data_IF_143617767385
#
_entry.id   IF_143617767385
#
_cell.length_a   1.000
_cell.length_b   1.000
_cell.length_c   1.000
_cell.angle_alpha   90.00
_cell.angle_beta   90.00
_cell.angle_gamma   90.00
#
_symmetry.space_group_name_H-M   'P 1'
#
loop_
_entity.id
_entity.type
_entity.pdbx_description
1 polymer ?
#
# COMPACT_ATOMS: atom_id res chain seq x y z
N UNK A 1 -2.10 37.92 -2.58
CA UNK A 1 -2.62 36.70 -3.01
C UNK A 1 -1.98 35.71 -2.14
N UNK A 2 -3.01 35.06 -1.65
CA UNK A 2 -2.89 33.53 -0.82
C UNK A 2 -2.25 32.23 -2.18
N UNK A 3 -0.81 31.66 -1.45
CA UNK A 3 -0.24 30.82 -2.13
C UNK A 3 -0.92 29.51 -2.45
N UNK A 4 -1.26 29.16 -3.79
CA UNK A 4 -2.47 27.73 -3.97
C UNK A 4 -1.45 26.42 -3.58
N UNK A 5 -1.90 25.62 -2.93
CA UNK A 5 -1.15 24.62 -1.85
C UNK A 5 -1.57 23.52 -1.75
N UNK A 6 -0.66 22.03 -1.47
CA UNK A 6 -1.71 20.51 -1.13
C UNK A 6 -0.81 20.23 -0.26
N UNK A 7 -1.42 19.98 0.82
CA UNK A 7 -0.55 19.05 1.88
C UNK A 7 -1.05 17.57 2.10
N UNK A 8 0.01 16.93 3.13
CA UNK A 8 -0.63 15.62 3.24
C UNK A 8 -1.12 15.79 5.15
N UNK A 9 -1.90 15.22 5.32
CA UNK A 9 -2.57 15.02 6.81
C UNK A 9 -2.00 14.31 7.39
N UNK A 10 -0.92 15.08 8.73
CA UNK A 10 -0.38 14.08 9.56
C UNK A 10 -0.86 12.75 9.97
N UNK A 11 -0.87 11.61 10.07
CA UNK A 11 -1.62 10.60 10.07
C UNK A 11 -1.74 10.04 11.71
N UNK A 12 -0.67 10.71 12.40
CA UNK A 12 -0.93 10.54 13.83
C UNK A 12 -1.56 11.79 14.56
N UNK A 13 -2.04 13.12 13.76
CA UNK A 13 -2.41 13.99 14.27
C UNK A 13 -4.39 13.53 14.79
N UNK A 14 -4.54 14.31 15.49
CA UNK A 14 -6.33 14.15 15.84
C UNK A 14 -6.96 14.33 14.74
N UNK A 15 -7.10 15.15 13.86
CA UNK A 15 -7.66 15.40 13.06
C UNK A 15 -7.66 14.85 11.80
N UNK A 16 -8.91 14.62 10.71
CA UNK A 16 -8.36 14.42 9.48
C UNK A 16 -8.53 15.15 8.43
N UNK A 17 -8.08 15.24 6.98
CA UNK A 17 -8.66 15.89 6.09
C UNK A 17 -10.20 16.37 5.73
N UNK A 18 -10.89 15.80 6.11
CA UNK A 18 -12.49 16.02 5.85
C UNK A 18 -12.68 17.15 6.43
N UNK A 19 -12.57 18.06 6.29
CA UNK A 19 -12.40 19.24 7.57
C UNK A 19 -12.24 20.65 6.13
N UNK A 20 -13.43 21.94 6.40
CA UNK A 20 -12.81 23.10 5.41
C UNK A 20 -11.84 23.54 5.53
N UNK A 21 -11.15 23.15 6.73
CA UNK A 21 -9.95 23.95 7.13
C UNK A 21 -9.32 22.71 8.16
N UNK A 22 -8.01 22.83 8.49
CA UNK A 22 -6.63 21.63 8.26
C UNK A 22 -5.41 22.92 8.89
N UNK A 23 -5.11 22.44 9.65
CA UNK A 23 -3.85 23.25 10.73
C UNK A 23 -2.73 22.28 10.78
N UNK A 24 -1.67 22.08 9.84
CA UNK A 24 -0.55 21.09 9.15
C UNK A 24 1.23 22.19 9.91
N UNK A 25 1.99 20.86 9.68
CA UNK A 25 3.48 21.52 9.98
C UNK A 25 3.72 22.38 8.36
N UNK A 26 4.54 23.05 8.70
CA UNK A 26 4.86 24.15 7.19
C UNK A 26 5.29 23.13 6.17
N UNK A 27 5.92 22.36 6.95
CA UNK A 27 6.99 20.85 6.23
C UNK A 27 6.14 19.99 5.54
N UNK A 28 4.82 19.80 5.88
CA UNK A 28 4.09 19.15 5.18
C UNK A 28 3.13 19.57 3.94
N UNK A 29 3.52 20.93 3.25
CA UNK A 29 2.85 21.81 2.53
C UNK A 29 3.83 21.95 1.50
N UNK A 30 2.87 21.95 0.10
CA UNK A 30 3.97 21.80 -1.14
C UNK A 30 3.04 22.97 -2.41
N UNK A 31 3.55 23.62 -3.28
CA UNK A 31 2.70 23.72 -3.95
C UNK A 31 2.50 23.40 -5.02
N UNK A 32 0.81 23.27 -5.49
CA UNK A 32 0.07 22.17 -6.23
C UNK A 32 0.89 22.68 -7.77
N UNK A 33 0.90 21.84 -8.45
CA UNK A 33 1.64 21.75 -9.37
C UNK A 33 0.33 22.79 -10.84
N UNK A 34 1.06 23.61 -11.58
CA UNK A 34 0.65 23.69 -12.62
C UNK A 34 -0.25 23.26 -13.41
N UNK A 35 -1.56 23.64 -13.45
CA UNK A 35 -2.15 23.16 -14.58
C UNK A 35 -2.83 21.92 -14.02
N UNK A 36 -2.99 21.86 -12.61
CA UNK A 36 -4.30 21.06 -12.33
C UNK A 36 -4.66 21.60 -11.23
N UNK A 37 -6.31 20.90 -11.38
CA UNK A 37 -7.11 21.70 -10.53
C UNK A 37 -7.22 21.11 -9.11
N UNK A 38 -7.88 21.59 -8.05
CA UNK A 38 -7.76 21.22 -6.83
C UNK A 38 -8.38 19.51 -6.08
N UNK A 39 -8.99 18.69 -7.45
CA UNK A 39 -9.14 17.88 -7.34
C UNK A 39 -8.64 16.85 -7.95
N UNK A 40 -7.23 17.17 -8.88
CA UNK A 40 -6.60 16.43 -9.22
C UNK A 40 -5.27 16.45 -8.47
N UNK A 41 -5.19 17.72 -7.83
CA UNK A 41 -4.02 18.07 -7.18
C UNK A 41 -4.26 17.69 -5.68
N UNK A 42 -5.34 16.90 -5.00
CA UNK A 42 -5.60 16.38 -3.71
C UNK A 42 -5.34 14.77 -4.22
N UNK A 43 -5.22 14.47 -5.37
CA UNK A 43 -4.51 12.71 -5.18
C UNK A 43 -3.60 11.99 -5.19
N UNK A 44 -2.36 12.85 -5.19
CA UNK A 44 -0.97 12.59 -5.21
C UNK A 44 -0.59 12.42 -3.45
N UNK A 45 -0.74 13.41 -2.57
CA UNK A 45 0.16 13.70 -1.23
C UNK A 45 -0.01 12.49 -0.63
N UNK A 46 -1.12 11.76 -0.79
CA UNK A 46 -0.86 10.62 0.28
C UNK A 46 -0.62 9.25 -0.58
N UNK A 47 -0.93 8.77 -1.88
CA UNK A 47 -1.16 7.81 -2.49
C UNK A 47 0.41 8.15 -3.10
N UNK A 48 0.69 9.09 -4.48
CA UNK A 48 1.97 9.44 -4.77
C UNK A 48 3.45 8.69 -3.96
N UNK A 49 3.29 10.23 -2.54
CA UNK A 49 4.06 9.84 -1.80
C UNK A 49 4.46 8.54 -1.04
N UNK A 50 3.18 7.55 -0.46
CA UNK A 50 3.45 6.25 -0.14
C UNK A 50 4.27 5.53 -1.79
N UNK A 51 3.59 5.50 -2.83
CA UNK A 51 4.37 4.66 -3.76
C UNK A 51 6.07 5.42 -4.08
N UNK A 52 6.29 6.58 -3.98
CA UNK A 52 7.65 7.18 -3.82
C UNK A 52 8.62 6.68 -3.00
N UNK A 53 8.02 7.03 -1.69
CA UNK A 53 8.74 5.85 -0.29
C UNK A 53 8.96 4.67 -0.67
N UNK A 54 7.99 3.76 -1.47
CA UNK A 54 8.01 2.43 -1.49
C UNK A 54 8.83 1.69 -2.64
N UNK A 55 9.29 2.49 -3.57
CA UNK A 55 10.22 2.59 -4.57
C UNK A 55 11.62 3.04 -4.05
N UNK A 56 11.68 3.96 -3.21
CA UNK A 56 13.22 4.27 -2.82
C UNK A 56 13.60 3.27 -1.80
N UNK A 57 12.96 2.83 -1.00
CA UNK A 57 13.32 1.74 0.01
C UNK A 57 13.38 0.23 -0.62
N UNK A 58 13.37 0.10 -2.16
CA UNK A 58 13.63 -0.98 -2.72
C UNK A 58 15.30 -1.10 -3.61
N UNK A 59 16.10 0.57 -3.60
CA UNK A 59 17.35 1.27 -3.52
C UNK A 59 17.49 0.34 -5.31
N UNK A 60 16.56 0.58 -6.14
CA UNK A 60 17.13 -0.49 -7.16
C UNK A 60 18.12 -0.12 -8.16
N UNK A 61 19.24 -1.26 -8.95
CA UNK A 61 19.70 -0.62 -9.63
C UNK A 61 19.22 0.28 -10.84
N UNK A 62 20.04 0.89 -12.05
CA UNK A 62 19.25 1.80 -12.94
C UNK A 62 18.89 0.75 -14.09
N UNK A 63 17.66 0.75 -14.74
CA UNK A 63 17.16 -0.05 -15.53
C UNK A 63 16.58 -1.48 -14.58
N UNK A 64 16.41 -1.16 -14.01
CA UNK A 64 16.02 -2.83 -12.81
C UNK A 64 14.57 -3.05 -13.71
N UNK A 65 14.03 -4.62 -13.09
CA UNK A 65 12.79 -5.02 -13.57
C UNK A 65 12.12 -4.73 -12.26
N UNK A 66 10.89 -3.97 -11.74
CA UNK A 66 10.00 -4.06 -10.66
C UNK A 66 8.75 -4.78 -11.48
N UNK A 67 8.07 -5.52 -10.56
CA UNK A 67 6.94 -5.87 -10.11
C UNK A 67 5.46 -5.36 -9.42
N UNK A 68 4.83 -4.96 -9.94
CA UNK A 68 3.82 -4.33 -9.45
C UNK A 68 2.35 -4.91 -9.25
N UNK A 69 1.78 -5.34 -7.69
CA UNK A 69 0.30 -5.60 -7.93
C UNK A 69 -0.39 -4.58 -7.11
N UNK A 70 -1.28 -4.82 -7.44
CA UNK A 70 -2.70 -3.87 -7.55
C UNK A 70 -2.24 -2.02 -8.53
N UNK A 71 -1.82 -2.50 -9.37
CA UNK A 71 -1.33 -1.45 -10.55
C UNK A 71 -2.67 -0.86 -10.87
N UNK A 72 -3.80 -0.75 -10.85
CA UNK A 72 -4.72 0.03 -10.99
C UNK A 72 -5.47 0.45 -9.69
N UNK A 73 -4.69 0.91 -8.71
CA UNK A 73 -5.48 1.64 -7.46
C UNK A 73 -4.27 2.56 -7.29
N UNK A 74 -4.73 2.95 -6.34
CA UNK A 74 -4.50 4.59 -5.81
C UNK A 74 -3.16 4.45 -5.73
N UNK A 75 -1.88 3.82 -5.12
CA UNK A 75 -1.06 3.72 -5.27
C UNK A 75 -0.25 2.77 -6.09
N UNK A 76 -0.88 2.10 -6.56
CA UNK A 76 -0.08 0.83 -7.67
C UNK A 76 -0.24 2.09 -8.71
N UNK A 77 -0.91 2.70 -9.10
CA UNK A 77 -1.09 3.57 -10.22
C UNK A 77 -0.16 4.26 -9.94
N UNK A 78 0.17 5.05 -8.96
CA UNK A 78 1.44 5.86 -9.55
C UNK A 78 2.97 5.27 -9.05
N UNK A 79 2.84 3.98 -8.11
CA UNK A 79 4.27 3.65 -8.42
C UNK A 79 4.22 2.79 -10.01
N UNK A 80 3.43 2.50 -10.74
CA UNK A 80 4.02 2.26 -12.17
C UNK A 80 4.47 3.24 -12.71
N UNK A 81 3.44 4.45 -12.63
CA UNK A 81 3.97 6.03 -13.32
C UNK A 81 5.52 6.44 -12.90
N UNK A 82 5.96 6.12 -11.69
CA UNK A 82 7.21 6.60 -10.84
C UNK A 82 8.22 5.50 -11.47
N UNK A 83 7.29 4.71 -11.36
CA UNK A 83 9.17 3.21 -11.77
C UNK A 83 9.35 3.47 -12.93
N UNK A 84 8.26 4.09 -14.38
CA UNK A 84 8.80 4.45 -15.25
C UNK A 84 9.49 5.30 -15.85
N UNK A 85 8.71 6.72 -14.83
CA UNK A 85 9.66 7.71 -14.90
C UNK A 85 11.49 7.55 -14.50
N UNK A 86 11.61 6.45 -13.18
CA UNK A 86 12.72 6.57 -13.15
C UNK A 86 13.82 5.23 -13.82
N UNK A 87 13.15 5.13 -15.17
CA UNK A 87 13.62 4.49 -16.05
C UNK A 87 13.69 2.93 -15.71
N UNK A 88 12.89 2.31 -14.85
CA UNK A 88 12.51 0.97 -14.56
C UNK A 88 12.14 0.43 -15.76
N UNK A 89 12.01 -1.31 -16.36
CA UNK A 89 11.05 -2.03 -16.56
C UNK A 89 10.02 -2.68 -15.67
N UNK A 90 8.62 -2.15 -16.00
CA UNK A 90 7.56 -2.52 -14.83
C UNK A 90 6.69 -4.03 -15.64
N UNK A 91 6.73 -4.33 -15.23
CA UNK A 91 5.67 -5.68 -15.17
C UNK A 91 3.96 -5.61 -13.98
N UNK A 92 3.03 -4.86 -14.23
CA UNK A 92 2.46 -4.80 -13.62
C UNK A 92 0.83 -6.00 -13.53
N UNK A 93 0.28 -5.96 -12.59
CA UNK A 93 -0.88 -6.75 -12.51
C UNK A 93 -2.14 -5.86 -13.01
N UNK A 94 -2.76 -6.71 -13.86
CA UNK A 94 -4.46 -6.17 -14.12
C UNK A 94 -5.49 -6.87 -13.94
N UNK A 95 -7.05 -6.67 -13.71
CA UNK A 95 -8.44 -7.34 -13.68
C UNK A 95 -8.30 -6.65 -15.45
N UNK A 96 -8.92 -7.44 -16.28
CA UNK A 96 -9.38 -7.55 -17.78
C UNK A 96 -9.69 -5.71 -18.09
N UNK A 97 -10.73 -5.51 -17.45
CA UNK A 97 -11.33 -4.01 -17.71
C UNK A 97 -10.13 -3.01 -17.06
N UNK A 98 -9.30 -2.70 -16.83
CA UNK A 98 -8.04 -1.96 -15.94
C UNK A 98 -6.50 -2.10 -17.13
N UNK A 99 -6.54 -3.48 -17.38
CA UNK A 99 -5.53 -3.55 -18.54
C UNK A 99 -5.29 -2.31 -19.68
N UNK A 100 -6.15 -1.54 -20.25
CA UNK A 100 -5.56 -0.34 -21.11
C UNK A 100 -5.19 1.12 -19.94
N UNK A 101 -5.95 1.00 -18.84
CA UNK A 101 -5.54 1.68 -17.66
C UNK A 101 -3.85 1.64 -17.71
N UNK A 102 -3.67 0.38 -17.08
CA UNK A 102 -2.17 0.31 -16.16
C UNK A 102 -1.22 0.00 -17.53
N UNK A 103 -1.53 -0.09 -18.68
CA UNK A 103 -0.99 0.68 -20.03
C UNK A 103 -0.81 1.48 -20.16
N UNK A 104 -1.51 2.66 -20.35
CA UNK A 104 -1.55 3.81 -20.09
C UNK A 104 -0.79 4.59 -19.08
N UNK A 105 -0.86 4.33 -18.14
CA UNK A 105 0.37 4.49 -17.10
C UNK A 105 1.76 4.13 -16.92
N UNK A 106 1.86 3.21 -18.34
CA UNK A 106 2.71 2.86 -18.53
C UNK A 106 3.72 1.61 -18.46
N UNK A 107 3.14 0.90 -17.82
CA UNK A 107 3.33 -0.77 -17.58
C UNK A 107 3.94 -1.07 -19.00
N UNK A 108 5.15 -1.85 -18.82
CA UNK A 108 5.95 -2.70 -20.00
C UNK A 108 5.46 -3.78 -20.52
N UNK A 109 4.57 -4.14 -19.34
CA UNK A 109 3.90 -6.10 -19.54
C UNK A 109 2.74 -5.91 -18.37
N UNK A 110 1.75 -6.03 -18.55
CA UNK A 110 0.41 -6.56 -18.06
C UNK A 110 0.12 -7.78 -17.83
N UNK A 111 -0.22 -8.28 -16.76
CA UNK A 111 -0.26 -9.64 -16.65
C UNK A 111 -1.57 -9.75 -15.73
N UNK A 112 -2.60 -10.44 -15.79
CA UNK A 112 -3.82 -11.39 -15.50
C UNK A 112 -3.22 -11.14 -13.74
N UNK A 113 -4.23 -10.38 -13.19
CA UNK A 113 -4.60 -10.08 -11.47
C UNK A 113 -5.03 -11.47 -10.84
N UNK A 114 -3.77 -12.34 -9.99
CA UNK A 114 -4.61 -13.38 -8.73
C UNK A 114 -3.27 -13.84 -8.41
N UNK A 115 -3.08 -15.04 -7.74
CA UNK A 115 -2.25 -15.62 -7.04
C UNK A 115 -1.54 -16.35 -7.80
N UNK A 116 -1.46 -16.42 -9.12
CA UNK A 116 -0.60 -16.89 -10.39
C UNK A 116 0.52 -15.49 -10.96
N UNK A 117 0.10 -14.69 -10.39
CA UNK A 117 0.81 -13.01 -10.78
C UNK A 117 2.51 -13.59 -10.78
N UNK A 118 3.11 -14.45 -9.23
CA UNK A 118 4.37 -14.49 -9.60
C UNK A 118 5.00 -15.22 -10.21
N UNK A 119 4.44 -16.64 -10.71
CA UNK A 119 4.61 -17.60 -11.48
C UNK A 119 4.64 -16.87 -13.16
N UNK A 120 3.69 -16.14 -13.32
CA UNK A 120 3.89 -15.41 -14.46
C UNK A 120 5.05 -14.85 -15.05
N UNK A 121 5.04 -13.68 -13.56
CA UNK A 121 6.56 -13.12 -13.25
C UNK A 121 7.72 -14.06 -13.65
N UNK A 122 7.69 -15.06 -13.15
CA UNK A 122 8.95 -15.57 -13.59
C UNK A 122 9.02 -16.97 -15.13
N UNK A 123 7.98 -16.32 -15.63
CA UNK A 123 7.80 -16.81 -16.56
C UNK A 123 8.44 -16.31 -17.61
N UNK A 124 8.82 -14.92 -17.52
CA UNK A 124 9.27 -13.67 -18.26
C UNK A 124 10.45 -13.48 -17.28
N UNK A 125 10.72 -13.41 -16.54
CA UNK A 125 12.23 -12.82 -15.40
C UNK A 125 12.64 -14.19 -14.70
N UNK A 126 13.15 -15.61 -15.32
CA UNK A 126 12.94 -16.77 -14.71
C UNK A 126 14.01 -16.26 -13.58
N UNK A 127 14.95 -15.43 -13.34
CA UNK A 127 16.01 -15.10 -12.25
C UNK A 127 14.94 -14.70 -10.99
N UNK A 128 14.28 -13.78 -11.30
CA UNK A 128 13.20 -13.11 -10.56
C UNK A 128 13.40 -11.68 -11.25
N UNK A 129 12.93 -10.87 -10.51
CA UNK A 129 12.96 -9.47 -10.64
C UNK A 129 13.59 -8.82 -9.62
N UNK A 130 14.42 -7.43 -9.47
CA UNK A 130 15.18 -6.85 -8.73
C UNK A 130 14.25 -6.35 -7.73
N UNK A 131 12.85 -5.85 -8.12
CA UNK A 131 11.99 -5.15 -7.08
C UNK A 131 10.87 -5.78 -7.10
N UNK A 132 9.90 -5.67 -6.26
CA UNK A 132 8.30 -5.86 -6.11
C UNK A 132 7.49 -5.19 -5.18
N UNK A 133 6.90 -4.08 -5.65
CA UNK A 133 5.90 -3.15 -4.83
C UNK A 133 4.12 -3.94 -5.03
N UNK A 134 4.02 -4.76 -3.30
CA UNK A 134 2.87 -5.26 -3.32
C UNK A 134 1.62 -4.21 -2.83
N UNK A 135 0.97 -4.14 -3.70
CA UNK A 135 -0.18 -2.56 -3.00
C UNK A 135 -1.49 -3.28 -3.26
N UNK A 136 -1.90 -4.47 -3.17
CA UNK A 136 -2.73 -5.39 -3.53
C UNK A 136 -3.13 -6.73 -2.30
N UNK A 137 -1.86 -6.25 -1.52
CA UNK A 137 -1.94 -7.67 -0.39
C UNK A 137 -1.44 -9.20 -0.62
N UNK A 138 -1.30 -9.39 -2.06
CA UNK A 138 -0.72 -10.55 -2.65
C UNK A 138 -0.19 -11.34 -1.82
N UNK A 139 0.93 -11.19 -1.56
CA UNK A 139 2.38 -11.37 -0.68
C UNK A 139 1.66 -11.82 0.87
N UNK A 140 1.19 -11.04 1.39
CA UNK A 140 0.43 -10.90 2.84
C UNK A 140 -0.80 -11.96 2.86
N UNK A 141 -1.05 -12.80 1.55
CA UNK A 141 -2.39 -13.70 1.27
C UNK A 141 -1.60 -15.13 1.63
N UNK A 142 -0.47 -15.42 1.27
CA UNK A 142 0.29 -16.62 1.15
C UNK A 142 1.21 -16.54 2.44
N UNK A 143 1.71 -14.87 2.79
CA UNK A 143 2.28 -15.00 4.28
C UNK A 143 1.22 -16.18 5.23
N UNK A 144 -0.28 -15.46 5.73
CA UNK A 144 -1.65 -15.52 6.45
C UNK A 144 -1.48 -16.85 6.37
N UNK A 145 -1.41 -17.90 4.81
CA UNK A 145 -1.36 -19.36 5.11
C UNK A 145 -0.37 -19.74 5.05
N UNK A 146 0.72 -19.43 5.15
CA UNK A 146 1.79 -20.01 5.95
C UNK A 146 1.64 -19.91 7.75
N UNK A 147 1.24 -18.96 8.00
CA UNK A 147 1.40 -18.72 9.56
C UNK A 147 -0.10 -19.73 9.76
N UNK A 148 -1.35 -19.78 8.92
CA UNK A 148 -1.90 -21.51 9.45
C UNK A 148 -1.84 -22.75 9.27
N UNK A 149 -0.58 -22.44 8.04
CA UNK A 149 -0.11 -23.84 8.40
C UNK A 149 1.02 -24.09 9.55
N UNK A 150 1.89 -23.30 9.82
CA UNK A 150 2.36 -23.23 10.62
C UNK A 150 2.00 -23.19 12.22
N UNK A 151 0.56 -22.90 12.11
CA UNK A 151 -0.65 -23.37 13.44
C UNK A 151 -0.91 -24.60 13.15
N UNK A 152 -1.26 -25.27 12.30
CA UNK A 152 -1.68 -26.55 12.33
C UNK A 152 -0.45 -27.57 12.24
N UNK A 153 0.62 -26.96 12.02
CA UNK A 153 1.92 -28.10 12.41
C UNK A 153 2.32 -28.01 14.19
N UNK A 154 2.04 -27.21 14.26
CA UNK A 154 2.41 -26.69 16.04
C UNK A 154 3.07 -26.11 16.34
N UNK A 155 3.88 -25.45 15.20
CA UNK A 155 5.13 -24.77 15.67
C UNK A 155 4.66 -23.17 16.04
N UNK A 156 3.35 -22.61 15.49
CA UNK A 156 2.96 -21.82 16.32
C UNK A 156 1.55 -21.79 17.05
N UNK A 157 1.84 -20.85 18.15
CA UNK A 157 0.61 -21.71 19.61
C UNK A 157 -0.27 -20.44 19.26
N UNK A 158 -1.43 -20.13 19.09
CA UNK A 158 -1.81 -18.74 19.17
C UNK A 158 -2.36 -18.43 20.51
N UNK A 159 -2.16 -17.58 21.25
CA UNK A 159 -2.79 -16.51 22.33
C UNK A 159 -3.84 -15.69 22.74
N UNK A 160 -4.66 -15.81 23.31
CA UNK A 160 -5.65 -15.39 23.80
C UNK A 160 -5.31 -14.95 24.77
N UNK A 161 -5.43 -13.47 24.73
CA UNK A 161 -5.34 -13.36 26.71
C UNK A 161 -6.90 -12.72 27.27
N UNK A 162 -7.58 -12.57 26.08
CA UNK A 162 -9.16 -12.27 26.69
C UNK A 162 -10.40 -12.47 25.49
N UNK A 163 -11.44 -13.05 25.41
CA UNK A 163 -12.47 -12.74 24.60
C UNK A 163 -13.77 -12.13 25.33
N UNK A 164 -14.03 -10.85 24.37
CA UNK A 164 -15.21 -10.14 25.18
C UNK A 164 -15.98 -10.10 23.91
N UNK A 165 -17.33 -9.98 24.37
CA UNK A 165 -18.20 -9.15 23.25
C UNK A 165 -18.16 -8.09 22.53
N UNK A 166 -19.12 -7.92 21.01
CA UNK A 166 -18.43 -6.84 20.81
C UNK A 166 -18.61 -5.62 21.13
N UNK A 167 -20.14 -5.25 21.55
CA UNK A 167 -19.98 -4.02 22.57
C UNK A 167 -19.69 -3.73 23.37
N UNK A 168 -17.79 -5.04 23.75
CA UNK A 168 -17.52 -4.32 24.67
C UNK A 168 -15.76 -3.73 24.20
N UNK A 169 -16.05 -3.81 22.89
CA UNK A 169 -14.63 -2.98 21.98
C UNK A 169 -14.28 -2.12 22.75
N UNK A 170 -14.82 -1.08 23.70
CA UNK A 170 -13.72 0.04 24.33
C UNK A 170 -13.24 -0.50 25.56
N UNK A 171 -14.00 -1.62 26.09
CA UNK A 171 -13.14 -2.26 27.23
C UNK A 171 -11.47 -3.09 26.78
N UNK A 172 -11.84 -3.44 25.83
CA UNK A 172 -10.74 -4.29 24.92
C UNK A 172 -9.63 -3.54 24.40
N UNK A 173 -9.71 -1.63 24.00
CA UNK A 173 -8.88 -1.17 23.85
C UNK A 173 -8.14 -0.60 25.35
N UNK A 174 -9.38 -0.20 26.17
CA UNK A 174 -8.69 0.19 27.56
C UNK A 174 -7.44 -1.25 28.57
N UNK A 175 -7.80 -2.36 27.81
CA UNK A 175 -7.23 -3.39 28.35
C UNK A 175 -5.84 -3.27 27.65
N UNK A 176 -5.73 -3.55 26.36
CA UNK A 176 -4.85 -3.39 25.52
C UNK A 176 -3.49 -1.74 25.88
N UNK A 177 -4.11 -0.74 26.28
CA UNK A 177 -3.50 0.40 26.41
C UNK A 177 -2.67 0.53 28.06
N UNK A 178 -3.46 -0.24 28.74
CA UNK A 178 -2.87 -0.53 30.20
C UNK A 178 -1.90 -1.74 30.26
N UNK A 179 -1.59 -2.36 29.13
CA UNK A 179 -0.65 -2.89 28.95
C UNK A 179 -0.79 -4.36 29.59
N UNK A 180 0.60 -5.52 29.72
CA UNK A 180 0.62 -6.78 30.84
C UNK A 180 -0.27 -7.62 29.87
N UNK A 181 -0.91 -7.28 28.74
CA UNK A 181 -1.27 -8.53 28.66
C UNK A 181 -0.48 -9.81 27.69
N UNK A 182 -0.66 -11.04 27.91
CA UNK A 182 0.32 -12.21 27.42
C UNK A 182 -0.50 -12.68 26.23
N UNK A 183 -0.75 -12.46 24.85
CA UNK A 183 -1.91 -12.67 23.80
C UNK A 183 -2.81 -11.67 23.76
N UNK A 184 -3.69 -11.88 22.32
CA UNK A 184 -4.51 -10.83 21.92
C UNK A 184 -5.85 -11.10 22.40
N UNK A 185 -6.34 -9.69 22.90
CA UNK A 185 -7.95 -9.53 22.98
C UNK A 185 -8.46 -9.92 21.93
N UNK A 186 -9.58 -10.99 22.00
CA UNK A 186 -10.38 -11.11 20.57
C UNK A 186 -12.19 -10.78 20.58
N UNK A 187 -12.65 -10.25 20.23
CA UNK A 187 -13.93 -9.89 20.24
C UNK A 187 -14.92 -11.11 19.07
N UNK A 188 -15.73 -11.43 19.63
CA UNK A 188 -16.96 -12.26 19.43
C UNK A 188 -18.57 -11.48 19.18
N UNK A 189 -18.41 -11.99 17.59
CA UNK A 189 -19.77 -11.21 17.30
C UNK A 189 -20.82 -12.13 16.76
#
# INVERSE_FOLDING_TARGET
>A
MSDHVMAIAVVSGTHGAHAEHLVVPAESVVRVPAGTTDVEAATPPMSGLTARMALDLLELPAGATVAVTGAAGAVGGYAVQLAKADGYRVIADAAPKDEPLVKDLGADVVLPRGTEFPELVRKLAPSGVEGLLDTAGVAELAKLDRLRQLTEEGRLTPRVARTLPAEQAPEAHRLLEAGGLRGRVVLTF
#
